data_IF_826792458213
#
_entry.id   IF_826792458213
#
_cell.length_a   1.000
_cell.length_b   1.000
_cell.length_c   1.000
_cell.angle_alpha   90.00
_cell.angle_beta   90.00
_cell.angle_gamma   90.00
#
_symmetry.space_group_name_H-M   'P 1'
#
loop_
_entity.id
_entity.type
_entity.pdbx_description
1 polymer ?
#
# COMPACT_ATOMS: atom_id res chain seq x y z
N UNK A 1 -23.22 9.03 -20.49
CA UNK A 1 -22.25 10.06 -19.64
C UNK A 1 -20.58 9.35 -20.02
N UNK A 2 -19.84 9.78 -20.74
CA UNK A 2 -18.43 9.88 -20.68
C UNK A 2 -17.90 9.95 -18.76
N UNK A 3 -16.76 9.42 -18.13
CA UNK A 3 -16.80 9.70 -17.28
C UNK A 3 -15.89 10.79 -16.96
N UNK A 4 -15.93 11.66 -16.22
CA UNK A 4 -15.37 12.96 -16.09
C UNK A 4 -13.85 12.42 -15.48
N UNK A 5 -12.91 12.49 -16.23
CA UNK A 5 -11.84 11.67 -15.70
C UNK A 5 -10.53 13.20 -14.86
N UNK A 6 -11.35 13.43 -13.25
CA UNK A 6 -10.56 14.05 -12.47
C UNK A 6 -9.14 13.66 -12.75
N UNK A 7 -8.58 14.86 -12.79
CA UNK A 7 -6.53 14.30 -13.24
C UNK A 7 -6.61 14.67 -11.46
N UNK A 8 -5.69 14.16 -10.87
CA UNK A 8 -5.37 13.91 -9.96
C UNK A 8 -4.05 15.38 -9.78
N UNK A 9 -4.61 15.98 -8.74
CA UNK A 9 -4.11 17.76 -8.40
C UNK A 9 -3.34 17.00 -6.72
N UNK A 10 -2.07 17.61 -6.83
CA UNK A 10 -1.64 17.74 -5.11
C UNK A 10 -1.72 18.69 -4.71
N UNK A 11 -2.71 18.55 -3.44
CA UNK A 11 -2.76 19.52 -2.50
C UNK A 11 -2.17 19.03 -0.81
N UNK A 12 -2.16 20.29 0.10
CA UNK A 12 -1.70 19.84 1.41
C UNK A 12 -2.45 18.63 1.99
N UNK A 13 -3.70 18.63 1.92
CA UNK A 13 -4.55 17.71 2.20
C UNK A 13 -4.68 16.62 1.73
N UNK A 14 -3.74 16.30 0.70
CA UNK A 14 -3.66 14.95 -0.35
C UNK A 14 -3.28 13.72 0.64
N UNK A 15 -4.49 12.80 0.94
CA UNK A 15 -3.73 11.95 1.96
C UNK A 15 -3.17 10.95 1.51
N UNK A 16 -2.18 9.97 1.66
CA UNK A 16 -2.26 8.83 0.85
C UNK A 16 -2.35 8.27 0.75
N UNK A 17 -4.18 7.57 0.15
CA UNK A 17 -4.68 6.77 -0.49
C UNK A 17 -5.13 7.64 -1.92
N UNK A 18 -5.17 8.88 -1.78
CA UNK A 18 -5.36 9.47 -2.94
C UNK A 18 -4.05 9.45 -3.83
N UNK A 19 -2.88 9.54 -3.12
CA UNK A 19 -1.28 9.95 -3.62
C UNK A 19 -1.21 8.56 -4.11
N UNK A 20 -1.54 7.46 -3.68
CA UNK A 20 -0.96 6.19 -3.97
C UNK A 20 -2.27 5.70 -5.15
N UNK A 21 -2.93 5.64 -5.29
CA UNK A 21 -4.35 6.07 -6.58
C UNK A 21 -3.82 6.17 -7.87
N UNK A 22 -2.62 7.88 -7.45
CA UNK A 22 -1.94 8.86 -8.29
C UNK A 22 -0.90 7.82 -8.97
N UNK A 23 -0.26 6.85 -8.20
CA UNK A 23 0.66 6.02 -8.45
C UNK A 23 0.68 4.71 -8.81
N UNK A 24 -0.56 4.27 -9.13
CA UNK A 24 -1.11 2.73 -9.04
C UNK A 24 -1.24 3.36 -10.67
N UNK A 25 -1.08 4.28 -11.46
CA UNK A 25 -0.64 4.24 -13.10
C UNK A 25 0.26 4.29 -13.77
N UNK A 26 1.59 3.84 -12.69
CA UNK A 26 2.82 3.57 -13.10
C UNK A 26 2.85 2.09 -13.53
N UNK A 27 3.20 1.63 -14.57
CA UNK A 27 3.54 0.33 -15.15
C UNK A 27 4.85 0.06 -15.24
N UNK A 28 5.89 0.70 -14.29
CA UNK A 28 7.20 0.37 -14.43
C UNK A 28 7.85 1.04 -12.81
N UNK A 29 8.67 0.69 -12.94
CA UNK A 29 9.67 1.72 -11.37
C UNK A 29 10.19 2.68 -12.03
N UNK A 30 10.79 3.09 -13.33
CA UNK A 30 11.27 4.32 -14.04
C UNK A 30 10.10 5.19 -13.98
N UNK A 31 8.62 4.99 -14.46
CA UNK A 31 7.78 5.74 -14.68
C UNK A 31 6.78 6.13 -13.39
N UNK A 32 7.28 5.38 -11.88
CA UNK A 32 7.01 5.51 -10.99
C UNK A 32 7.90 6.90 -10.28
N UNK A 33 9.47 6.53 -10.35
CA UNK A 33 9.97 7.48 -9.73
C UNK A 33 9.98 9.08 -10.78
N UNK A 34 9.44 9.11 -12.42
CA UNK A 34 9.47 10.47 -12.37
C UNK A 34 8.16 10.86 -11.89
N UNK A 35 7.03 9.93 -11.78
CA UNK A 35 6.12 10.46 -10.98
C UNK A 35 6.32 11.12 -9.50
N UNK A 36 7.04 10.63 -8.57
CA UNK A 36 7.35 10.81 -7.55
C UNK A 36 8.07 12.10 -7.81
N UNK A 37 9.22 12.26 -8.54
CA UNK A 37 9.80 13.46 -8.59
C UNK A 37 8.78 14.42 -9.00
N UNK A 38 8.30 14.25 -9.90
CA UNK A 38 7.01 15.15 -10.31
C UNK A 38 6.24 16.09 -9.03
N UNK A 39 5.74 14.53 -7.97
CA UNK A 39 4.77 15.12 -7.02
C UNK A 39 5.87 16.39 -6.08
N UNK A 40 7.13 16.19 -6.19
CA UNK A 40 7.93 16.49 -5.07
C UNK A 40 8.29 18.16 -5.76
N UNK A 41 8.40 17.82 -6.97
CA UNK A 41 8.84 19.53 -7.91
C UNK A 41 7.12 20.48 -7.69
N UNK A 42 5.59 19.66 -7.70
CA UNK A 42 4.91 20.37 -7.40
C UNK A 42 4.72 20.92 -6.11
N UNK A 43 5.17 20.17 -4.79
CA UNK A 43 5.12 20.23 -3.34
C UNK A 43 5.99 21.61 -3.17
N UNK A 44 7.09 21.35 -3.43
CA UNK A 44 7.76 22.48 -3.47
C UNK A 44 7.15 24.16 -4.08
N UNK A 45 6.38 24.15 -4.99
CA UNK A 45 5.16 24.99 -5.14
C UNK A 45 4.69 25.73 -4.69
N UNK A 46 4.19 25.04 -3.91
CA UNK A 46 2.91 24.88 -2.79
C UNK A 46 3.21 26.03 -1.94
N UNK A 47 2.37 27.26 -1.86
CA UNK A 47 2.67 28.05 -1.00
C UNK A 47 1.81 27.59 0.45
N UNK A 48 2.78 26.94 1.44
CA UNK A 48 1.96 26.60 2.96
C UNK A 48 3.14 26.65 3.61
N UNK A 49 2.71 25.95 5.00
CA UNK A 49 3.71 25.97 6.28
C UNK A 49 4.84 24.90 6.13
N UNK A 50 5.80 25.01 6.83
CA UNK A 50 6.97 24.22 6.17
C UNK A 50 6.23 22.86 7.05
N UNK A 51 5.68 23.26 8.37
CA UNK A 51 5.49 22.08 8.95
C UNK A 51 3.86 20.86 7.59
N UNK A 52 3.05 21.66 7.44
CA UNK A 52 2.45 21.19 5.76
C UNK A 52 2.97 20.36 4.89
N UNK A 53 3.95 21.10 4.13
CA UNK A 53 4.79 20.66 3.27
C UNK A 53 5.32 19.48 3.44
N UNK A 54 5.86 19.07 4.89
CA UNK A 54 6.82 18.30 5.14
C UNK A 54 5.83 16.59 5.65
N UNK A 55 4.54 17.28 6.54
CA UNK A 55 3.44 16.14 6.45
C UNK A 55 3.19 15.92 4.85
N UNK A 56 2.70 16.47 4.37
CA UNK A 56 2.31 16.15 2.41
C UNK A 56 3.48 15.20 1.74
N UNK A 57 4.98 15.73 1.99
CA UNK A 57 5.78 14.76 1.59
C UNK A 57 5.83 13.46 1.93
N UNK A 58 5.90 13.23 3.19
CA UNK A 58 5.86 11.96 4.38
C UNK A 58 4.41 11.05 3.45
N UNK A 59 3.50 11.71 2.66
CA UNK A 59 2.29 10.89 2.44
C UNK A 59 3.12 10.61 1.13
N UNK A 60 3.47 11.60 0.35
CA UNK A 60 3.75 11.18 -0.75
C UNK A 60 4.98 9.73 -1.24
N UNK A 61 6.13 9.84 -0.08
CA UNK A 61 7.07 9.15 0.28
C UNK A 61 6.38 8.08 0.80
N UNK A 62 5.62 7.78 1.46
CA UNK A 62 4.72 6.34 2.05
C UNK A 62 3.89 5.80 0.63
N UNK A 63 2.92 6.69 0.09
CA UNK A 63 2.47 6.12 -1.25
C UNK A 63 3.50 5.22 -1.89
N UNK A 64 4.91 6.23 -1.96
CA UNK A 64 5.74 5.92 -2.85
C UNK A 64 6.34 4.85 -2.89
N UNK A 65 6.62 4.30 -1.78
CA UNK A 65 7.06 2.73 -1.15
C UNK A 65 5.74 1.77 -1.18
N UNK A 66 5.43 2.14 -0.60
CA UNK A 66 4.12 0.43 -1.07
C UNK A 66 3.60 0.86 -2.55
N UNK A 67 3.85 1.71 -3.14
CA UNK A 67 3.79 1.36 -4.93
C UNK A 67 5.21 0.48 -5.32
N UNK A 68 6.10 0.94 -4.68
CA UNK A 68 7.46 0.03 -5.37
C UNK A 68 7.26 -1.48 -4.69
N UNK A 69 6.69 -1.44 -3.09
CA UNK A 69 6.19 -3.23 -2.61
C UNK A 69 5.67 -3.88 -3.53
N UNK A 70 4.44 -2.77 -4.47
CA UNK A 70 3.30 -3.67 -5.26
C UNK A 70 4.41 -4.62 -6.52
N UNK A 71 5.32 -3.35 -6.73
CA UNK A 71 6.20 -4.08 -8.59
C UNK A 71 6.88 -4.78 -7.67
N UNK A 72 7.39 -5.12 -6.45
CA UNK A 72 8.40 -6.17 -5.76
C UNK A 72 7.48 -7.30 -5.55
N UNK A 73 6.07 -7.20 -4.80
CA UNK A 73 5.34 -7.83 -4.65
C UNK A 73 4.50 -8.85 -5.18
N UNK A 74 4.53 -8.57 -6.86
CA UNK A 74 3.62 -9.24 -7.88
C UNK A 74 5.42 -10.60 -8.32
N UNK A 75 6.13 -10.65 -7.75
CA UNK A 75 7.23 -11.81 -7.46
C UNK A 75 6.52 -12.45 -5.45
N UNK A 76 6.17 -12.14 -4.76
CA UNK A 76 6.12 -12.47 -3.58
C UNK A 76 4.43 -12.56 -3.03
N UNK A 77 4.17 -13.72 -3.37
CA UNK A 77 2.19 -13.98 -2.85
C UNK A 77 2.62 -14.82 -1.71
N UNK A 78 3.81 -14.09 -0.73
CA UNK A 78 3.72 -15.09 0.68
C UNK A 78 2.96 -14.73 1.71
N UNK A 79 2.33 -13.48 1.39
CA UNK A 79 0.77 -13.58 2.29
C UNK A 79 0.09 -14.00 2.19
N UNK A 80 -0.90 -13.98 1.33
CA UNK A 80 -1.89 -14.86 0.25
C UNK A 80 -1.82 -16.27 0.86
N UNK A 81 -0.50 -16.81 0.96
CA UNK A 81 -0.59 -18.49 1.30
C UNK A 81 -0.99 -18.85 3.02
N UNK A 82 -0.50 -17.43 3.79
CA UNK A 82 -0.48 -17.94 5.45
C UNK A 82 -1.92 -17.63 5.65
N UNK A 83 -2.67 -16.36 5.81
CA UNK A 83 -3.80 -15.86 5.70
C UNK A 83 -4.85 -17.35 5.30
N UNK A 84 -5.05 -17.91 4.25
CA UNK A 84 -5.50 -18.77 3.63
C UNK A 84 -5.48 -19.95 4.02
N UNK A 85 -4.16 -20.66 4.67
CA UNK A 85 -3.56 -21.50 5.67
C UNK A 85 -4.41 -21.44 6.94
N UNK A 86 -4.46 -20.81 7.62
CA UNK A 86 -4.57 -19.98 8.86
C UNK A 86 -6.54 -20.04 8.83
N UNK A 87 -7.08 -19.84 8.02
CA UNK A 87 -8.78 -19.69 7.75
C UNK A 87 -9.09 -21.42 7.22
N UNK A 88 -8.00 -21.46 7.20
CA UNK A 88 -8.55 -23.36 6.68
C UNK A 88 -8.15 -23.82 8.03
N UNK A 89 -7.58 -23.72 8.75
CA UNK A 89 -7.36 -24.62 9.84
C UNK A 89 -8.39 -24.04 10.76
N UNK A 90 -8.73 -23.20 11.10
CA UNK A 90 -9.98 -22.71 11.50
C UNK A 90 -11.39 -23.31 11.42
N UNK A 91 -11.39 -23.00 9.86
CA UNK A 91 -12.65 -24.08 8.99
C UNK A 91 -12.96 -25.78 10.02
N UNK A 92 -11.30 -26.14 9.37
CA UNK A 92 -11.01 -28.07 9.70
C UNK A 92 -11.52 -27.81 11.01
N UNK A 93 -10.85 -27.24 12.19
CA UNK A 93 -10.88 -27.71 13.83
C UNK A 93 -11.45 -26.55 13.86
N UNK A 94 -12.75 -26.14 14.21
CA UNK A 94 -13.76 -25.51 14.68
C UNK A 94 -14.02 -25.93 16.29
N UNK A 95 -13.75 -27.13 16.30
CA UNK A 95 -14.14 -27.56 17.65
C UNK A 95 -13.09 -27.79 18.63
N UNK A 96 -12.17 -27.22 18.50
CA UNK A 96 -10.86 -26.72 18.95
C UNK A 96 -11.32 -26.17 20.30
N UNK A 97 -10.28 -25.79 21.65
CA UNK A 97 -10.09 -24.64 22.26
C UNK A 97 -9.43 -23.48 21.36
N UNK A 98 -9.53 -22.09 21.73
CA UNK A 98 -8.65 -21.27 21.21
C UNK A 98 -7.12 -21.34 21.62
N UNK A 99 -6.75 -21.86 23.16
CA UNK A 99 -5.11 -22.58 23.30
C UNK A 99 -4.75 -23.60 22.01
N UNK A 100 -5.45 -24.80 21.59
CA UNK A 100 -5.04 -25.65 20.87
C UNK A 100 -5.06 -25.15 19.46
N UNK A 101 -6.08 -25.07 19.00
CA UNK A 101 -6.36 -23.64 17.71
C UNK A 101 -4.80 -23.27 17.25
N UNK A 102 -4.37 -22.38 18.25
CA UNK A 102 -3.48 -20.86 18.32
C UNK A 102 -2.14 -22.41 18.57
N UNK A 103 -1.94 -23.24 19.01
CA UNK A 103 -1.02 -24.47 18.55
C UNK A 103 -1.16 -25.04 17.29
N UNK A 104 -2.08 -25.72 16.70
CA UNK A 104 -2.00 -26.16 15.67
C UNK A 104 -1.67 -25.14 14.28
N UNK A 105 -2.29 -23.75 14.56
CA UNK A 105 -1.79 -22.65 13.60
C UNK A 105 -0.28 -23.03 13.42
N UNK A 106 0.40 -22.39 14.62
CA UNK A 106 2.04 -22.46 15.02
C UNK A 106 2.57 -23.49 14.41
N UNK A 107 2.47 -25.11 14.51
CA UNK A 107 2.67 -26.32 14.28
C UNK A 107 2.62 -26.05 12.56
N UNK A 108 1.65 -25.90 11.98
CA UNK A 108 1.63 -25.66 10.45
C UNK A 108 2.30 -24.36 10.11
N UNK A 109 2.90 -23.58 10.80
CA UNK A 109 3.94 -22.64 10.17
C UNK A 109 5.27 -23.05 9.99
N UNK A 110 5.37 -24.72 11.09
CA UNK A 110 6.77 -24.60 10.64
C UNK A 110 7.31 -25.58 9.58
N UNK A 111 6.35 -25.87 8.43
CA UNK A 111 6.43 -26.60 6.90
C UNK A 111 6.05 -25.66 6.30
#
# INVERSE_FOLDING_TARGET
>A
MKPEVHRFELSINSTISEVYSHFTKANSDQILDRMFEGLQKKLRKINCSERERECTFINVYIAYGKRQEDFDGKGKACEILSTRRIESIIKTHSNLSPEDLLGEALRSLKQ
#
